data_IF_810819012478
#
_entry.id   IF_810819012478
#
_cell.length_a   1.000
_cell.length_b   1.000
_cell.length_c   1.000
_cell.angle_alpha   90.00
_cell.angle_beta   90.00
_cell.angle_gamma   90.00
#
_symmetry.space_group_name_H-M   'P 1'
#
loop_
_entity.id
_entity.type
_entity.pdbx_description
1 polymer ?
#
# COMPACT_ATOMS: atom_id res chain seq x y z
N UNK A 1 -16.43 -2.72 -7.10
CA UNK A 1 -15.91 -3.96 -6.26
C UNK A 1 -16.10 -3.12 -5.11
N UNK A 2 -16.70 -3.97 -4.22
CA UNK A 2 -17.36 -3.60 -2.14
C UNK A 2 -16.32 -3.79 -1.66
N UNK A 3 -15.40 -2.25 -1.26
CA UNK A 3 -14.13 -1.94 -0.82
C UNK A 3 -14.80 -2.62 0.95
N UNK A 4 -15.84 -2.38 1.83
CA UNK A 4 -15.93 -2.73 2.99
C UNK A 4 -16.16 -4.56 3.13
N UNK A 5 -16.61 -5.23 2.35
CA UNK A 5 -16.40 -6.57 1.96
C UNK A 5 -14.50 -6.98 1.80
N UNK A 6 -14.23 -6.63 0.83
CA UNK A 6 -12.38 -6.75 0.79
C UNK A 6 -11.76 -6.50 1.82
N UNK A 7 -12.09 -5.51 2.04
CA UNK A 7 -11.07 -5.38 3.52
C UNK A 7 -11.21 -5.86 4.77
N UNK A 8 -12.71 -6.34 5.08
CA UNK A 8 -13.54 -6.80 6.61
C UNK A 8 -13.98 -5.95 7.63
N UNK A 9 -14.02 -4.15 6.80
CA UNK A 9 -14.42 -2.96 7.27
C UNK A 9 -15.82 -3.34 7.52
N UNK A 10 -16.55 -2.25 8.58
CA UNK A 10 -18.03 -1.94 8.18
C UNK A 10 -17.97 -1.26 7.06
N UNK A 11 -19.06 -0.84 6.90
CA UNK A 11 -19.70 0.11 5.63
C UNK A 11 -19.17 1.36 6.35
N UNK A 12 -20.01 1.37 7.63
CA UNK A 12 -19.46 3.21 8.19
C UNK A 12 -18.44 3.38 8.64
N UNK A 13 -17.20 2.31 8.73
CA UNK A 13 -15.80 2.76 9.04
C UNK A 13 -15.29 3.02 7.43
N UNK A 14 -15.41 2.49 6.61
CA UNK A 14 -15.17 2.51 4.96
C UNK A 14 -15.69 3.90 4.22
N UNK A 15 -16.90 4.31 4.57
CA UNK A 15 -17.20 5.45 4.39
C UNK A 15 -16.41 6.81 5.42
N UNK A 16 -16.08 6.48 6.14
CA UNK A 16 -15.39 7.38 7.26
C UNK A 16 -14.02 8.03 6.29
N UNK A 17 -13.37 6.60 6.40
CA UNK A 17 -12.11 6.86 5.82
C UNK A 17 -12.27 7.25 4.03
N UNK A 18 -13.30 6.75 3.16
CA UNK A 18 -13.25 7.32 2.29
C UNK A 18 -13.29 9.06 2.33
N UNK A 19 -14.30 9.61 3.35
CA UNK A 19 -14.58 10.64 3.48
C UNK A 19 -13.17 11.59 3.80
N UNK A 20 -12.35 11.06 4.30
CA UNK A 20 -10.76 11.76 5.01
C UNK A 20 -9.91 11.84 3.51
N UNK A 21 -10.08 10.41 2.46
CA UNK A 21 -9.49 10.70 1.82
C UNK A 21 -9.42 11.92 0.82
N UNK A 22 -10.95 11.75 0.77
CA UNK A 22 -11.48 12.93 -0.05
C UNK A 22 -11.34 14.38 0.48
N UNK A 23 -11.19 14.77 1.18
CA UNK A 23 -10.83 15.94 1.99
C UNK A 23 -9.88 16.06 1.86
N UNK A 24 -8.72 15.37 2.10
CA UNK A 24 -7.55 15.20 1.88
C UNK A 24 -6.99 15.60 0.22
N UNK A 25 -7.64 15.55 -0.80
CA UNK A 25 -7.83 15.46 -1.76
C UNK A 25 -7.00 14.22 -2.91
N UNK A 26 -6.92 12.91 -2.28
CA UNK A 26 -6.71 11.69 -2.59
C UNK A 26 -7.42 10.83 -3.81
N UNK A 27 -8.51 11.06 -3.40
CA UNK A 27 -9.86 10.34 -3.67
C UNK A 27 -11.04 11.21 -3.66
N UNK A 28 -11.76 10.59 -4.50
CA UNK A 28 -13.68 11.05 -5.63
C UNK A 28 -14.26 10.13 -5.54
N UNK A 29 -15.59 10.36 -4.37
CA UNK A 29 -16.71 8.93 -4.80
C UNK A 29 -17.80 10.18 -5.67
N UNK A 30 -17.89 9.09 -6.45
CA UNK A 30 -18.80 9.51 -7.73
C UNK A 30 -19.81 8.50 -7.67
N UNK A 31 -20.82 8.80 -7.22
CA UNK A 31 -22.12 8.16 -6.58
C UNK A 31 -21.48 6.72 -6.21
N UNK A 32 -20.81 6.04 -6.76
CA UNK A 32 -21.17 4.45 -5.95
C UNK A 32 -19.66 4.18 -5.93
N UNK A 33 -18.65 4.90 -6.69
CA UNK A 33 -17.32 4.43 -7.37
C UNK A 33 -16.42 5.37 -7.02
N UNK A 34 -14.89 4.60 -6.31
CA UNK A 34 -14.23 5.84 -5.75
C UNK A 34 -13.04 5.79 -6.50
N UNK A 35 -12.70 6.62 -7.07
CA UNK A 35 -11.30 7.16 -8.24
C UNK A 35 -10.78 7.67 -7.15
N UNK A 36 -8.73 7.23 -7.82
CA UNK A 36 -8.05 7.98 -7.47
C UNK A 36 -8.02 9.23 -7.77
N UNK A 37 -7.48 10.36 -7.27
CA UNK A 37 -6.92 11.95 -7.78
C UNK A 37 -5.23 11.56 -8.65
N UNK A 38 -4.83 12.13 -9.31
CA UNK A 38 -3.69 11.77 -9.67
C UNK A 38 -2.31 11.79 -8.74
N UNK A 39 -2.95 12.89 -7.39
CA UNK A 39 -1.93 12.88 -6.19
C UNK A 39 -2.06 11.22 -5.36
N UNK A 40 -3.39 11.21 -5.11
CA UNK A 40 -3.72 9.69 -4.36
C UNK A 40 -3.10 8.63 -5.42
N UNK A 41 -3.49 8.66 -6.80
CA UNK A 41 -2.64 7.10 -7.55
C UNK A 41 -1.06 7.51 -6.92
N UNK A 42 -0.55 8.60 -6.96
CA UNK A 42 1.18 8.81 -7.03
C UNK A 42 1.17 8.05 -5.60
N UNK A 43 0.81 8.20 -4.55
CA UNK A 43 0.76 8.06 -3.43
C UNK A 43 0.50 6.40 -3.21
N UNK A 44 -0.53 6.07 -3.92
CA UNK A 44 -0.86 4.52 -3.38
C UNK A 44 -0.09 3.47 -4.79
N UNK A 45 0.44 4.52 -5.92
CA UNK A 45 1.36 3.84 -6.71
C UNK A 45 3.10 3.86 -5.71
N UNK A 46 3.62 4.51 -5.02
CA UNK A 46 4.58 4.31 -3.55
C UNK A 46 4.39 3.59 -2.71
N UNK A 47 3.25 3.34 -1.99
CA UNK A 47 2.94 2.28 -1.07
C UNK A 47 3.10 0.80 -2.37
N UNK A 48 1.88 0.72 -3.15
CA UNK A 48 2.36 -0.50 -3.35
C UNK A 48 3.84 -0.92 -4.19
N UNK A 49 4.33 -0.25 -4.34
CA UNK A 49 6.14 -0.35 -4.67
C UNK A 49 6.69 -0.52 -4.12
N UNK A 50 6.79 -0.41 -2.57
CA UNK A 50 6.91 -0.64 -1.15
C UNK A 50 6.87 -2.28 -0.85
N UNK A 51 5.22 -2.33 -0.95
CA UNK A 51 5.04 -3.82 -0.72
C UNK A 51 5.52 -4.91 -1.57
N UNK A 52 5.74 -4.43 -3.03
CA UNK A 52 6.41 -5.37 -4.21
C UNK A 52 7.65 -6.03 -3.50
N UNK A 53 8.70 -4.47 -2.91
CA UNK A 53 9.84 -4.20 -2.61
C UNK A 53 10.31 -5.51 -1.70
N UNK A 54 9.55 -5.40 -0.72
CA UNK A 54 9.61 -6.01 0.89
C UNK A 54 8.86 -7.57 0.47
N UNK A 55 8.05 -8.01 -0.24
CA UNK A 55 7.36 -9.09 -0.78
C UNK A 55 8.49 -9.99 -1.46
N UNK A 56 9.08 -9.44 -2.02
CA UNK A 56 9.87 -9.83 -2.96
C UNK A 56 11.66 -10.23 -2.48
N UNK A 57 12.18 -9.30 -1.60
CA UNK A 57 12.98 -9.65 -0.53
C UNK A 57 12.90 -10.59 0.41
N UNK A 58 11.61 -10.87 0.94
CA UNK A 58 11.01 -11.46 1.88
C UNK A 58 10.93 -13.34 0.79
N UNK A 59 10.43 -13.33 -0.26
CA UNK A 59 10.60 -14.48 -1.09
C UNK A 59 12.15 -14.63 -1.19
N UNK A 60 12.72 -13.94 -1.72
CA UNK A 60 14.58 -14.14 -2.01
C UNK A 60 14.91 -14.69 -0.81
N UNK A 61 14.50 -14.50 0.41
CA UNK A 61 15.04 -14.98 1.76
C UNK A 61 14.32 -16.29 1.95
N UNK A 62 13.75 -16.93 0.86
CA UNK A 62 13.09 -18.44 1.31
C UNK A 62 11.36 -18.10 2.10
N UNK A 63 11.28 -16.90 2.58
CA UNK A 63 9.67 -17.09 3.02
C UNK A 63 8.33 -17.64 2.63
N UNK A 64 8.07 -18.22 2.64
CA UNK A 64 6.25 -18.13 2.47
C UNK A 64 6.00 -17.41 1.80
N UNK A 65 5.28 -17.09 0.53
CA UNK A 65 4.26 -16.09 0.11
C UNK A 65 2.93 -15.82 0.69
N UNK A 66 2.74 -16.56 1.61
CA UNK A 66 1.77 -16.08 2.59
C UNK A 66 1.98 -14.81 3.72
N UNK A 67 3.04 -15.35 4.36
CA UNK A 67 3.97 -14.55 5.47
C UNK A 67 4.46 -13.42 4.66
N UNK A 68 5.41 -13.60 3.69
CA UNK A 68 5.83 -12.44 2.61
C UNK A 68 4.84 -11.49 2.58
N UNK A 69 3.64 -11.30 2.19
CA UNK A 69 2.75 -10.37 1.71
C UNK A 69 2.41 -9.85 2.88
N UNK A 70 1.69 -10.80 4.13
CA UNK A 70 1.65 -10.34 5.64
C UNK A 70 2.65 -9.25 5.38
N UNK A 71 3.59 -9.44 5.54
CA UNK A 71 4.92 -8.88 6.32
C UNK A 71 4.85 -7.44 5.67
N UNK A 72 5.16 -7.87 4.58
CA UNK A 72 5.03 -6.75 3.30
C UNK A 72 4.03 -5.30 3.43
N UNK A 73 3.03 -5.62 3.99
CA UNK A 73 1.76 -4.89 3.83
C UNK A 73 1.86 -3.97 5.16
N UNK A 74 3.14 -4.72 6.27
CA UNK A 74 2.91 -3.99 7.63
C UNK A 74 4.17 -2.82 7.36
N UNK A 75 5.43 -3.19 6.57
CA UNK A 75 6.73 -2.99 6.51
C UNK A 75 6.40 -1.57 5.20
N UNK A 76 5.47 -1.39 4.47
CA UNK A 76 5.23 -0.66 3.32
C UNK A 76 4.43 0.46 4.11
N UNK A 77 4.31 0.87 5.17
CA UNK A 77 3.51 1.21 5.90
C UNK A 77 4.43 2.01 7.34
N UNK A 78 5.38 1.51 7.87
CA UNK A 78 6.57 1.51 8.84
C UNK A 78 7.57 2.47 8.54
N UNK A 79 7.98 2.65 7.41
CA UNK A 79 9.43 3.26 7.47
C UNK A 79 9.33 4.68 6.52
N UNK A 80 9.75 5.71 7.20
CA UNK A 80 10.24 7.20 6.47
C UNK A 80 10.52 6.25 4.88
N UNK A 81 10.38 7.56 3.96
CA UNK A 81 10.88 7.87 2.71
C UNK A 81 12.08 7.40 2.70
N UNK A 82 13.03 8.32 3.14
CA UNK A 82 14.50 8.30 3.37
C UNK A 82 14.86 7.12 3.73
N UNK A 83 14.00 6.05 4.43
CA UNK A 83 14.54 4.92 5.31
C UNK A 83 14.37 4.02 4.33
N UNK A 84 13.29 4.13 3.77
CA UNK A 84 13.26 3.22 2.63
C UNK A 84 14.05 3.15 1.23
N UNK A 85 14.02 4.42 0.91
CA UNK A 85 15.58 4.58 -0.10
C UNK A 85 16.48 4.17 0.54
N UNK A 86 16.94 4.64 1.40
CA UNK A 86 18.66 3.15 1.50
C UNK A 86 18.68 2.61 1.71
N UNK A 87 17.55 1.70 2.30
CA UNK A 87 17.31 0.12 2.32
C UNK A 87 17.40 -0.85 1.00
N UNK A 88 16.20 0.17 0.29
CA UNK A 88 15.91 -0.23 -1.69
C UNK A 88 17.42 -0.20 -2.26
N UNK A 89 18.38 0.88 -2.25
CA UNK A 89 19.56 1.19 -2.49
C UNK A 89 20.54 -0.09 -2.31
N UNK A 90 20.64 -0.23 -0.76
CA UNK A 90 21.40 -1.04 -0.54
C UNK A 90 21.19 -2.60 -0.85
N UNK A 91 19.38 -3.12 -0.91
CA UNK A 91 19.67 -4.53 -1.08
C UNK A 91 19.19 -4.75 -2.50
N UNK A 92 18.79 -3.50 -3.33
CA UNK A 92 18.56 -3.50 -4.48
C UNK A 92 19.98 -3.67 -5.72
N UNK A 93 20.70 -3.56 -5.17
CA UNK A 93 22.17 -3.59 -5.74
C UNK A 93 22.53 -5.17 -5.64
N UNK A 94 21.90 -5.62 -4.06
CA UNK A 94 22.65 -7.45 -4.44
C UNK A 94 21.56 -8.24 -4.72
N UNK A 95 20.72 -8.28 -5.94
CA UNK A 95 19.50 -8.86 -6.16
C UNK A 95 19.77 -9.43 -7.59
N UNK A 96 20.78 -9.71 -8.11
CA UNK A 96 21.87 -10.43 -9.56
C UNK A 96 22.30 -12.04 -9.40
#
# INVERSE_FOLDING_TARGET
MDIACLLGYSKASVTKALAGLSTAGLAEVVARDVRLTPEGERIARRTLGRHRFFGGLLLEAGVDGKTASWEACREEHCLSEGSFEKLAALLGEGAT
#
